data_IF_280408272719
#
_entry.id   IF_280408272719
#
_cell.length_a   1.000
_cell.length_b   1.000
_cell.length_c   1.000
_cell.angle_alpha   90.00
_cell.angle_beta   90.00
_cell.angle_gamma   90.00
#
_symmetry.space_group_name_H-M   'P 1'
#
loop_
_entity.id
_entity.type
_entity.pdbx_description
1 polymer ?
#
# COMPACT_ATOMS: atom_id res chain seq x y z
N UNK A 1 9.75 -19.74 1.35
CA UNK A 1 9.51 -18.13 1.53
C UNK A 1 9.76 -17.29 2.73
N UNK A 2 11.14 -16.72 2.33
CA UNK A 2 11.98 -16.29 3.48
C UNK A 2 11.23 -15.27 4.48
N UNK A 3 11.88 -14.37 5.58
CA UNK A 3 11.14 -13.80 7.13
C UNK A 3 11.04 -12.39 5.76
N UNK A 4 12.20 -11.62 4.99
CA UNK A 4 12.12 -10.62 4.23
C UNK A 4 10.97 -10.69 3.15
N UNK A 5 10.33 -12.26 2.67
CA UNK A 5 9.55 -11.86 1.57
C UNK A 5 7.90 -12.22 2.25
N UNK A 6 8.16 -12.66 3.50
CA UNK A 6 6.78 -12.73 4.45
C UNK A 6 6.53 -10.81 5.06
N UNK A 7 7.50 -10.26 4.96
CA UNK A 7 7.44 -8.80 5.54
C UNK A 7 6.90 -7.97 3.96
N UNK A 8 7.57 -8.26 2.82
CA UNK A 8 7.20 -7.58 1.63
C UNK A 8 5.85 -7.58 1.88
N UNK A 9 5.03 -8.88 1.48
CA UNK A 9 3.65 -9.88 1.36
C UNK A 9 3.24 -9.17 1.98
N UNK A 10 3.35 -8.71 4.08
CA UNK A 10 2.35 -8.20 4.66
C UNK A 10 2.60 -6.61 4.43
N UNK A 11 3.60 -5.97 4.45
CA UNK A 11 3.63 -4.57 3.96
C UNK A 11 2.82 -4.44 2.74
N UNK A 12 2.69 -5.32 1.72
CA UNK A 12 1.72 -4.97 0.32
C UNK A 12 0.08 -5.14 0.82
N UNK A 13 0.21 -6.22 1.61
CA UNK A 13 -1.42 -6.53 2.37
C UNK A 13 -1.89 -5.36 2.66
N UNK A 14 -1.19 -4.56 3.75
CA UNK A 14 -1.76 -3.53 4.58
C UNK A 14 -1.58 -2.22 3.81
N UNK A 15 -1.20 -2.17 2.49
CA UNK A 15 -0.73 -1.40 1.89
C UNK A 15 -2.00 -1.29 1.26
N UNK A 16 -2.31 -2.28 0.35
CA UNK A 16 -3.47 -2.74 -0.46
C UNK A 16 -4.99 -2.76 0.22
N UNK A 17 -5.38 -2.88 1.85
CA UNK A 17 -6.29 -2.50 2.29
C UNK A 17 -6.16 -1.08 2.89
N UNK A 18 -5.26 0.07 2.92
CA UNK A 18 -5.25 1.20 2.93
C UNK A 18 -5.37 2.16 1.75
N UNK A 19 -5.06 1.45 0.30
CA UNK A 19 -5.38 1.97 -0.98
C UNK A 19 -6.91 1.63 -1.30
N UNK A 20 -7.73 0.49 -1.09
CA UNK A 20 -8.87 0.52 -0.81
C UNK A 20 -9.44 1.11 -0.03
N UNK A 21 -10.04 0.85 1.07
CA UNK A 21 -10.86 2.01 2.10
C UNK A 21 -10.54 3.56 1.57
N UNK A 22 -9.42 3.86 1.04
CA UNK A 22 -9.17 5.28 0.54
C UNK A 22 -10.66 5.29 -1.09
N UNK A 23 -10.06 4.37 -1.73
CA UNK A 23 -10.94 4.52 -3.02
C UNK A 23 -11.96 4.20 -2.73
N UNK A 24 -12.55 3.56 -1.81
CA UNK A 24 -14.05 3.25 -1.87
C UNK A 24 -15.00 4.71 -1.36
N UNK A 25 -13.95 5.37 -0.12
CA UNK A 25 -14.53 6.58 0.14
C UNK A 25 -14.70 7.45 0.04
N UNK A 26 -13.38 8.03 -1.07
CA UNK A 26 -13.27 9.19 -2.20
C UNK A 26 -13.88 8.87 -3.68
N UNK A 27 -13.89 7.82 -4.45
CA UNK A 27 -13.51 7.86 -5.32
C UNK A 27 -15.37 6.90 -6.10
N UNK A 28 -16.14 7.72 -6.16
CA UNK A 28 -17.28 7.00 -7.00
C UNK A 28 -17.57 6.85 -8.40
N UNK A 29 -16.08 6.38 -9.18
CA UNK A 29 -16.21 6.02 -10.40
C UNK A 29 -15.71 4.45 -10.62
N UNK A 30 -15.85 3.95 -11.95
CA UNK A 30 -15.40 2.84 -12.39
C UNK A 30 -14.56 1.99 -11.63
N UNK A 31 -14.45 0.74 -11.47
CA UNK A 31 -13.46 0.05 -10.82
C UNK A 31 -13.52 -1.12 -11.57
N UNK A 32 -12.40 -1.84 -11.05
CA UNK A 32 -11.84 -2.95 -11.98
C UNK A 32 -10.40 -3.88 -11.27
N UNK A 33 -10.73 -5.08 -11.45
CA UNK A 33 -9.78 -5.66 -10.93
C UNK A 33 -8.30 -5.67 -11.17
N UNK A 34 -7.61 -5.48 -9.76
CA UNK A 34 -6.55 -5.09 -10.51
C UNK A 34 -5.07 -6.27 -10.34
N UNK A 35 -4.70 -6.38 -11.63
CA UNK A 35 -3.64 -7.03 -12.05
C UNK A 35 -2.23 -6.61 -12.10
N UNK A 36 -1.39 -7.07 -11.47
CA UNK A 36 0.06 -7.11 -11.73
C UNK A 36 0.57 -7.53 -12.72
N UNK A 37 2.22 -7.29 -12.86
CA UNK A 37 3.53 -7.90 -14.06
C UNK A 37 4.45 -8.54 -13.27
N UNK A 38 5.11 -9.51 -13.61
CA UNK A 38 6.14 -10.26 -13.16
C UNK A 38 6.03 -10.45 -11.29
N UNK A 39 7.41 -9.78 -11.42
CA UNK A 39 7.31 -10.10 -9.21
C UNK A 39 6.83 -9.47 -8.51
N UNK A 40 6.03 -7.84 -9.08
CA UNK A 40 4.46 -7.43 -8.50
C UNK A 40 3.73 -8.49 -8.49
N UNK A 41 2.98 -8.99 -9.62
CA UNK A 41 1.95 -9.40 -9.77
C UNK A 41 1.47 -10.83 -8.15
N UNK A 42 2.94 -11.12 -8.19
CA UNK A 42 2.66 -12.54 -7.04
C UNK A 42 2.52 -11.93 -5.84
N UNK A 43 2.80 -10.44 -5.16
CA UNK A 43 2.44 -9.97 -4.05
C UNK A 43 0.39 -9.33 -4.08
N UNK A 44 0.45 -8.55 -5.83
CA UNK A 44 -1.01 -8.09 -5.86
C UNK A 44 -2.44 -8.49 -6.13
N UNK A 45 -1.74 -9.89 -6.68
CA UNK A 45 -2.79 -10.55 -7.82
C UNK A 45 -4.11 -11.24 -6.81
N UNK A 46 -3.41 -11.67 -5.26
CA UNK A 46 -3.67 -12.44 -4.34
C UNK A 46 -4.39 -11.35 -2.89
N UNK A 47 -3.96 -10.44 -3.85
CA UNK A 47 -5.31 -9.84 -3.03
C UNK A 47 -6.57 -9.16 -3.40
N UNK A 48 -6.85 -9.95 -4.55
CA UNK A 48 -8.32 -10.11 -5.40
C UNK A 48 -8.75 -8.71 -4.84
N UNK A 49 -8.52 -7.45 -5.28
CA UNK A 49 -8.81 -6.04 -5.26
C UNK A 49 -9.76 -5.38 -6.68
N UNK A 50 -10.77 -4.77 -6.14
CA UNK A 50 -11.05 -4.04 -7.07
C UNK A 50 -11.03 -2.33 -7.11
N UNK A 51 -10.63 -1.41 -7.74
CA UNK A 51 -10.24 -0.54 -7.84
C UNK A 51 -9.79 0.42 -8.75
N UNK A 52 -10.53 1.78 -8.94
CA UNK A 52 -10.50 2.84 -10.17
C UNK A 52 -8.86 2.67 -10.30
N UNK A 53 -9.06 3.53 -11.67
CA UNK A 53 -7.15 3.42 -12.47
C UNK A 53 -6.35 3.70 -11.74
N UNK A 54 -6.56 4.82 -10.77
CA UNK A 54 -5.61 5.53 -10.23
C UNK A 54 -4.99 5.35 -8.93
N UNK A 55 -6.01 4.71 -8.07
CA UNK A 55 -5.87 4.10 -6.97
C UNK A 55 -4.75 2.57 -7.50
N UNK A 56 -5.70 2.03 -8.74
CA UNK A 56 -4.41 0.65 -8.66
C UNK A 56 -3.21 1.41 -9.80
N UNK A 57 -3.08 2.35 -10.00
CA UNK A 57 -1.83 3.19 -10.21
C UNK A 57 -0.78 2.90 -9.34
N UNK A 58 -1.11 3.33 -7.99
CA UNK A 58 -0.79 3.82 -7.12
C UNK A 58 -0.35 2.30 -6.62
N UNK A 59 -0.83 1.64 -6.11
CA UNK A 59 -0.83 0.08 -5.57
C UNK A 59 0.31 -0.24 -6.15
N UNK A 60 0.46 -0.74 -7.77
CA UNK A 60 1.26 -1.15 -8.03
C UNK A 60 2.67 -0.54 -8.15
N UNK A 61 2.74 0.78 -8.28
CA UNK A 61 3.79 1.48 -7.76
C UNK A 61 4.06 1.42 -6.96
N UNK A 62 3.84 1.92 -5.81
CA UNK A 62 4.29 1.31 -4.36
C UNK A 62 4.52 0.03 -4.18
N UNK A 63 4.05 -0.93 -4.41
CA UNK A 63 4.46 -2.50 -4.31
C UNK A 63 6.07 -2.79 -4.80
N UNK A 64 6.09 -2.08 -6.52
CA UNK A 64 7.59 -2.59 -6.52
C UNK A 64 8.06 -1.56 -6.16
N UNK A 65 8.08 -0.48 -5.83
CA UNK A 65 8.98 -0.11 -4.64
C UNK A 65 8.88 -0.50 -3.29
N UNK A 66 8.69 -1.12 -2.60
CA UNK A 66 8.62 -1.73 -1.66
C UNK A 66 9.37 -3.45 -1.69
N UNK A 67 8.86 -3.88 -2.87
CA UNK A 67 9.77 -5.08 -3.76
C UNK A 67 11.46 -4.90 -3.76
N UNK A 68 11.75 -4.05 -4.56
CA UNK A 68 13.10 -3.32 -4.92
C UNK A 68 13.68 -2.65 -3.38
N UNK A 69 13.53 -2.42 -2.62
CA UNK A 69 13.80 -1.33 -1.38
C UNK A 69 14.64 -2.36 -1.00
N UNK A 70 15.67 -1.55 -0.60
CA UNK A 70 17.48 -2.26 0.00
C UNK A 70 17.03 -2.67 1.68
N UNK A 71 16.37 -2.04 2.52
CA UNK A 71 16.23 -1.75 3.74
C UNK A 71 15.48 -3.19 4.09
N UNK A 72 16.00 -3.80 5.10
CA UNK A 72 15.50 -4.79 6.07
C UNK A 72 16.22 -4.90 7.45
N UNK A 73 15.14 -4.71 8.27
CA UNK A 73 14.19 -3.68 8.25
C UNK A 73 13.88 -2.66 7.60
N UNK A 74 12.65 -1.95 6.86
CA UNK A 74 12.36 -1.44 6.06
C UNK A 74 11.74 -0.04 7.26
N UNK A 75 12.69 1.13 7.20
CA UNK A 75 11.98 2.14 7.97
C UNK A 75 10.78 2.70 7.21
N UNK A 76 9.62 3.44 8.33
CA UNK A 76 8.74 4.19 8.49
C UNK A 76 9.22 4.96 6.94
N UNK A 77 8.49 5.42 5.69
CA UNK A 77 8.64 6.34 5.01
C UNK A 77 9.14 7.87 4.59
N UNK A 78 8.50 8.01 6.25
CA UNK A 78 9.03 9.68 6.62
C UNK A 78 10.34 9.63 7.30
N UNK A 79 10.83 8.39 8.04
CA UNK A 79 12.05 8.04 8.25
C UNK A 79 13.35 7.50 7.23
N UNK A 80 12.85 7.85 5.79
CA UNK A 80 13.50 6.75 4.95
C UNK A 80 14.59 7.77 4.57
N UNK A 81 15.82 7.43 4.59
CA UNK A 81 16.87 8.18 3.53
C UNK A 81 16.94 8.56 2.36
N UNK A 82 16.26 7.53 1.58
CA UNK A 82 16.46 7.04 -0.01
C UNK A 82 15.57 8.17 -0.26
N UNK A 83 14.09 8.49 0.06
CA UNK A 83 13.00 8.53 -0.50
C UNK A 83 12.90 8.40 -2.18
N UNK A 84 12.00 7.01 -1.89
CA UNK A 84 12.30 6.56 -3.47
C UNK A 84 10.46 6.63 -4.11
N UNK A 85 9.80 7.34 -3.58
CA UNK A 85 8.58 8.23 -4.09
C UNK A 85 8.82 9.30 -4.82
N UNK A 86 8.60 9.19 -6.09
CA UNK A 86 8.72 10.83 -7.13
C UNK A 86 7.39 11.13 -6.87
N UNK A 87 7.52 12.46 -6.92
CA UNK A 87 6.32 12.89 -6.62
C UNK A 87 5.45 13.30 -8.17
N UNK A 88 3.90 12.62 -8.12
CA UNK A 88 2.82 13.31 -7.07
C UNK A 88 2.52 12.08 -6.50
N UNK A 89 3.49 10.81 -6.63
CA UNK A 89 2.75 9.91 -5.76
C UNK A 89 2.85 9.75 -4.81
N UNK A 90 4.45 10.33 -3.75
CA UNK A 90 4.66 10.62 -2.48
C UNK A 90 3.06 11.35 -1.81
N UNK A 91 2.72 12.61 -2.21
CA UNK A 91 1.45 13.06 -2.16
C UNK A 91 0.51 12.38 -2.00
N UNK A 92 -0.04 11.60 -3.14
CA UNK A 92 -0.66 10.60 -3.12
C UNK A 92 -1.10 9.62 -1.82
N UNK A 93 0.48 9.11 -1.45
CA UNK A 93 -0.14 7.97 -0.94
C UNK A 93 0.05 8.28 0.62
N UNK A 94 0.56 9.68 1.05
CA UNK A 94 0.13 10.57 1.83
C UNK A 94 -1.36 10.75 2.47
N UNK A 95 -2.01 11.08 1.29
CA UNK A 95 -3.03 10.93 1.56
C UNK A 95 -4.37 9.99 1.64
N UNK A 96 -3.42 8.72 1.50
CA UNK A 96 -4.57 7.37 1.69
C UNK A 96 -3.99 7.16 3.29
N UNK A 97 -2.68 7.07 3.31
CA UNK A 97 -2.27 7.17 5.05
C UNK A 97 -2.91 7.42 5.82
N UNK A 98 -3.10 9.35 5.58
CA UNK A 98 -3.73 9.97 6.61
C UNK A 98 -5.84 9.67 6.71
N UNK A 99 -6.36 9.42 5.45
CA UNK A 99 -7.34 8.85 4.96
C UNK A 99 -7.84 7.59 5.70
N UNK A 100 -7.28 6.65 5.26
CA UNK A 100 -7.40 5.09 6.03
C UNK A 100 -7.12 5.12 7.23
N UNK A 101 -5.99 5.91 7.88
CA UNK A 101 -5.63 5.01 9.18
C UNK A 101 -6.38 5.62 10.12
N UNK A 102 -7.17 6.49 10.08
CA UNK A 102 -7.63 7.10 11.02
C UNK A 102 -9.36 6.44 10.91
N UNK A 103 -9.30 5.53 9.74
CA UNK A 103 -11.10 4.57 9.51
C UNK A 103 -10.41 3.38 10.10
N UNK A 104 -9.13 3.13 9.72
CA UNK A 104 -8.76 1.65 10.46
C UNK A 104 -8.94 1.77 12.19
N UNK A 105 -8.89 2.79 12.84
CA UNK A 105 -8.94 3.31 13.76
C UNK A 105 -10.07 2.97 14.52
N UNK A 106 -11.19 3.89 13.69
CA UNK A 106 -12.51 3.58 14.03
C UNK A 106 -13.22 2.62 14.32
N UNK A 107 -12.69 1.47 13.53
CA UNK A 107 -13.21 0.44 12.95
C UNK A 107 -12.49 -0.53 14.01
N UNK A 108 -11.83 -0.39 15.12
CA UNK A 108 -11.56 -1.29 16.15
C UNK A 108 -10.17 -2.07 15.88
N UNK A 109 -9.93 -1.96 14.44
CA UNK A 109 -8.69 -2.28 14.41
C UNK A 109 -7.35 -1.78 14.71
N UNK A 110 -7.49 -2.56 16.18
CA UNK A 110 -6.56 -2.03 17.39
C UNK A 110 -5.00 -2.48 17.36
N UNK A 111 -4.97 -4.27 16.40
CA UNK A 111 -4.18 -4.47 16.33
C UNK A 111 -2.48 -3.56 15.36
N UNK A 112 -3.27 -2.98 14.59
CA UNK A 112 -2.05 -1.64 13.39
C UNK A 112 -1.53 -0.84 13.85
N UNK A 113 -1.99 -0.30 15.42
CA UNK A 113 -1.69 1.19 16.22
C UNK A 113 -0.55 0.95 16.46
N UNK A 114 0.01 -0.26 16.93
CA UNK A 114 1.63 -0.19 17.48
C UNK A 114 3.04 -0.47 16.16
N UNK A 115 2.27 -0.74 15.10
CA UNK A 115 3.23 -0.32 14.03
C UNK A 115 3.35 0.87 13.01
N UNK A 116 2.33 1.74 12.88
CA UNK A 116 2.31 3.13 12.51
C UNK A 116 2.33 4.25 13.21
N UNK A 117 2.65 4.34 14.44
CA UNK A 117 3.26 5.71 15.45
C UNK A 117 4.84 5.12 15.60
#
# INVERSE_FOLDING_TARGET
>A
MTEYEKAIKNDIWVLGKFIQIYCDGKHYVQKSKVTGNGKVAQYVDPLNLILCYDCKKLLLYAASKRIICPYNPKPACKDCTTHCYAEPNRSKIREVMRYSGMRMILKGSIGYIKKFL
#
